data_IF_003855739152
#
_entry.id   IF_003855739152
#
_cell.length_a   1.000
_cell.length_b   1.000
_cell.length_c   1.000
_cell.angle_alpha   90.00
_cell.angle_beta   90.00
_cell.angle_gamma   90.00
#
_symmetry.space_group_name_H-M   'P 1'
#
loop_
_entity.id
_entity.type
_entity.pdbx_description
1 polymer ?
#
# COMPACT_ATOMS: atom_id res chain seq x y z
N UNK A 1 25.36 -6.14 -18.82
CA UNK A 1 24.73 -5.05 -17.58
C UNK A 1 23.88 -6.15 -16.61
N UNK A 2 23.37 -7.47 -17.10
CA UNK A 2 22.72 -8.16 -16.46
C UNK A 2 23.23 -8.31 -15.13
N UNK A 3 24.44 -8.71 -15.13
CA UNK A 3 25.50 -9.57 -14.22
C UNK A 3 25.41 -8.19 -12.83
N UNK A 4 25.20 -7.02 -13.36
CA UNK A 4 25.24 -5.99 -11.84
C UNK A 4 23.82 -5.71 -11.90
N UNK A 5 22.45 -6.12 -12.44
CA UNK A 5 21.51 -6.14 -11.51
C UNK A 5 21.02 -7.30 -10.64
N UNK A 6 22.13 -8.33 -11.07
CA UNK A 6 21.88 -9.33 -9.96
C UNK A 6 22.75 -9.33 -8.87
N UNK A 7 24.18 -8.83 -9.09
CA UNK A 7 24.96 -8.52 -7.83
C UNK A 7 23.61 -7.30 -7.01
N UNK A 8 23.63 -6.54 -7.55
CA UNK A 8 22.92 -5.67 -6.60
C UNK A 8 21.41 -6.22 -6.20
N UNK A 9 20.44 -6.65 -6.59
CA UNK A 9 19.64 -7.58 -5.95
C UNK A 9 19.87 -8.24 -5.36
N UNK A 10 20.90 -9.07 -4.96
CA UNK A 10 21.81 -10.17 -4.35
C UNK A 10 22.02 -9.52 -2.85
N UNK A 11 23.25 -8.31 -2.80
CA UNK A 11 23.26 -7.40 -1.94
C UNK A 11 22.66 -6.58 -1.37
N UNK A 12 21.41 -6.29 -1.72
CA UNK A 12 20.25 -5.41 -1.44
C UNK A 12 19.40 -5.60 -0.97
N UNK A 13 18.55 -6.91 -1.49
CA UNK A 13 17.69 -7.60 -0.93
C UNK A 13 17.43 -9.17 -0.70
N UNK A 14 18.35 -10.01 -1.69
CA UNK A 14 18.54 -11.27 -1.34
C UNK A 14 19.14 -12.01 -0.16
N UNK A 15 20.26 -11.37 0.03
CA UNK A 15 20.83 -11.39 0.97
C UNK A 15 20.21 -11.09 2.83
N UNK A 16 19.31 -10.56 2.67
CA UNK A 16 18.54 -10.13 3.94
C UNK A 16 17.22 -10.33 3.62
N UNK A 17 16.80 -12.33 4.29
CA UNK A 17 15.33 -12.57 4.20
C UNK A 17 14.43 -11.57 4.87
N UNK A 18 15.17 -10.65 6.15
CA UNK A 18 13.85 -10.50 6.33
C UNK A 18 12.95 -8.90 5.81
N UNK A 19 13.82 -8.42 4.96
CA UNK A 19 13.59 -7.77 4.07
C UNK A 19 12.59 -8.06 3.16
N UNK A 20 12.41 -9.14 2.64
CA UNK A 20 11.60 -9.78 1.81
C UNK A 20 10.57 -10.13 2.13
N UNK A 21 10.65 -10.90 3.72
CA UNK A 21 9.16 -10.84 4.65
C UNK A 21 8.61 -9.57 4.51
N UNK A 22 9.31 -8.19 5.08
CA UNK A 22 8.71 -6.80 5.44
C UNK A 22 8.39 -6.68 4.11
N UNK A 23 8.61 -6.67 3.12
CA UNK A 23 7.61 -6.33 1.14
C UNK A 23 6.52 -7.39 1.36
N UNK A 24 6.29 -8.45 1.95
CA UNK A 24 5.40 -9.35 1.60
C UNK A 24 4.37 -9.04 2.86
N UNK A 25 4.80 -8.62 4.14
CA UNK A 25 3.97 -7.72 5.13
C UNK A 25 3.46 -6.45 4.86
N UNK A 26 4.05 -5.45 4.01
CA UNK A 26 3.80 -4.78 3.51
C UNK A 26 2.40 -4.99 2.19
N UNK A 27 2.48 -5.89 1.23
CA UNK A 27 1.83 -6.12 0.48
C UNK A 27 0.83 -6.70 1.10
N UNK A 28 0.70 -7.23 2.01
CA UNK A 28 -0.67 -7.79 2.83
C UNK A 28 -1.14 -6.90 3.47
N UNK A 29 -0.71 -6.12 4.06
CA UNK A 29 -1.00 -4.83 5.08
C UNK A 29 -1.99 -4.23 3.83
N UNK A 30 -1.76 -3.39 2.59
CA UNK A 30 -2.02 -2.88 1.77
C UNK A 30 -3.36 -3.58 0.91
N UNK A 31 -3.20 -4.68 0.23
CA UNK A 31 -4.11 -5.71 0.24
C UNK A 31 -5.57 -5.63 1.09
N UNK A 32 -5.30 -5.84 2.50
CA UNK A 32 -6.82 -5.70 3.56
C UNK A 32 -6.75 -4.47 3.67
N UNK A 33 -6.14 -3.60 3.52
CA UNK A 33 -6.73 -1.73 3.47
C UNK A 33 -7.67 -1.75 2.03
N UNK A 34 -6.43 -1.88 0.79
CA UNK A 34 -8.15 -2.22 -0.12
C UNK A 34 -9.41 -2.54 -0.08
N UNK A 35 -9.15 -3.87 0.49
CA UNK A 35 -10.54 -4.86 0.60
C UNK A 35 -11.30 -4.10 2.00
N UNK A 36 -11.09 -3.66 2.38
CA UNK A 36 -11.32 -2.96 3.94
C UNK A 36 -12.58 -2.06 3.17
N UNK A 37 -11.69 -1.23 2.39
CA UNK A 37 -12.27 0.03 1.41
C UNK A 37 -13.04 -0.48 0.40
N UNK A 38 -13.60 -1.82 0.27
CA UNK A 38 -14.62 -1.83 -1.00
C UNK A 38 -15.46 -1.30 -1.08
N UNK A 39 -16.67 -0.91 -0.15
CA UNK A 39 -17.93 0.05 -0.08
C UNK A 39 -17.53 1.27 -0.38
N UNK A 40 -16.53 1.81 -0.26
CA UNK A 40 -16.47 3.36 -0.59
C UNK A 40 -15.31 3.13 -1.89
N UNK A 41 -14.79 2.39 -2.23
CA UNK A 41 -14.07 1.95 -3.74
C UNK A 41 -14.96 1.80 -4.92
N UNK A 42 -16.29 1.35 -4.35
CA UNK A 42 -17.12 0.91 -4.76
C UNK A 42 -17.87 2.33 -5.43
N UNK A 43 -18.08 3.14 -5.08
CA UNK A 43 -19.25 3.87 -4.87
C UNK A 43 -18.22 5.57 -5.11
N UNK A 44 -17.40 5.28 -5.67
CA UNK A 44 -16.39 6.80 -5.65
C UNK A 44 -16.82 6.77 -7.29
N UNK A 45 -16.25 8.08 -7.18
CA UNK A 45 -16.34 8.63 -8.57
C UNK A 45 -15.12 9.18 -9.13
N UNK A 46 -14.93 8.64 -10.52
CA UNK A 46 -13.69 8.65 -11.23
C UNK A 46 -13.75 9.02 -12.47
N UNK A 47 -14.09 10.46 -12.55
CA UNK A 47 -14.13 11.34 -13.49
C UNK A 47 -12.47 11.38 -14.09
N UNK A 48 -12.55 11.51 -15.36
CA UNK A 48 -11.04 11.95 -16.25
C UNK A 48 -11.75 13.02 -17.67
N UNK A 49 -13.16 13.11 -17.37
CA UNK A 49 -13.56 14.22 -18.66
C UNK A 49 -13.86 12.90 -19.49
N UNK A 50 -13.52 11.89 -19.67
CA UNK A 50 -14.05 10.22 -20.36
C UNK A 50 -15.10 9.50 -20.22
N UNK A 51 -16.22 9.82 -20.19
CA UNK A 51 -17.05 8.42 -19.88
C UNK A 51 -16.45 7.18 -20.14
N UNK A 52 -16.14 6.47 -21.41
CA UNK A 52 -15.62 5.18 -21.64
C UNK A 52 -14.78 4.98 -20.63
N UNK A 53 -13.85 5.64 -20.59
CA UNK A 53 -12.39 5.63 -19.09
C UNK A 53 -13.02 5.17 -18.30
N UNK A 54 -13.95 6.59 -18.12
CA UNK A 54 -14.48 6.40 -16.11
C UNK A 54 -15.43 5.32 -16.03
N UNK A 55 -16.30 4.15 -17.40
CA UNK A 55 -16.62 3.24 -16.96
C UNK A 55 -15.98 2.51 -16.73
N UNK A 56 -14.98 2.41 -17.72
CA UNK A 56 -13.70 0.86 -17.38
C UNK A 56 -13.08 0.92 -16.25
N UNK A 57 -12.46 1.85 -15.96
CA UNK A 57 -11.74 2.26 -14.39
C UNK A 57 -13.09 1.92 -13.39
N UNK A 58 -14.01 2.23 -13.28
CA UNK A 58 -15.20 1.80 -12.38
C UNK A 58 -15.38 -0.01 -12.38
N UNK A 59 -15.37 -0.37 -13.96
CA UNK A 59 -15.51 -1.76 -13.60
C UNK A 59 -14.48 -2.49 -13.31
N UNK A 60 -13.03 -1.75 -13.75
CA UNK A 60 -11.85 -2.68 -13.24
C UNK A 60 -11.85 -2.45 -11.94
N UNK A 61 -12.16 -1.52 -11.03
CA UNK A 61 -12.01 -0.93 -9.86
C UNK A 61 -13.01 -2.14 -9.24
N UNK A 62 -14.08 -2.46 -9.79
CA UNK A 62 -15.11 -3.59 -9.07
C UNK A 62 -14.36 -5.26 -9.32
N UNK A 63 -13.42 -5.32 -10.35
CA UNK A 63 -13.12 -6.54 -10.43
C UNK A 63 -12.37 -7.05 -9.61
N UNK A 64 -11.10 -5.87 -9.53
CA UNK A 64 -10.28 -5.73 -8.40
C UNK A 64 -10.22 -6.16 -6.70
N UNK A 65 -11.74 -5.36 -6.25
CA UNK A 65 -12.38 -5.36 -5.02
C UNK A 65 -12.85 -6.26 -4.71
N UNK A 66 -13.37 -7.24 -6.04
CA UNK A 66 -14.65 -8.28 -5.83
C UNK A 66 -14.05 -9.77 -6.08
N UNK A 67 -12.00 -10.04 -6.28
CA UNK A 67 -12.03 -10.62 -6.93
C UNK A 67 -11.66 -11.28 -5.91
N UNK A 68 -11.51 -12.86 -6.26
CA UNK A 68 -11.92 -14.23 -5.34
C UNK A 68 -10.60 -14.73 -4.57
N UNK A 69 -9.65 -14.23 -5.86
CA UNK A 69 -8.14 -15.16 -5.40
C UNK A 69 -8.17 -13.90 -4.34
N UNK A 70 -7.92 -12.97 -4.50
CA UNK A 70 -7.26 -11.68 -3.72
C UNK A 70 -7.95 -11.72 -2.39
N UNK A 71 -9.26 -11.86 -2.12
CA UNK A 71 -10.24 -11.88 -1.11
C UNK A 71 -9.42 -13.34 -0.06
N UNK A 72 -9.35 -14.53 -0.79
CA UNK A 72 -8.77 -15.81 -0.32
C UNK A 72 -7.47 -15.50 0.29
N UNK A 73 -6.55 -14.79 -0.61
CA UNK A 73 -5.12 -14.42 -0.37
C UNK A 73 -4.59 -13.70 0.93
N UNK A 74 -5.81 -12.88 1.37
CA UNK A 74 -5.67 -12.15 2.43
C UNK A 74 -5.92 -12.63 3.79
N UNK A 75 -4.88 -13.40 4.46
CA UNK A 75 -4.71 -13.40 5.70
C UNK A 75 -4.79 -12.09 6.31
N UNK A 76 -5.47 -12.44 7.49
CA UNK A 76 -5.56 -11.26 8.39
C UNK A 76 -3.73 -11.18 9.20
N UNK A 77 -3.24 -9.91 8.31
CA UNK A 77 -1.90 -9.71 8.61
C UNK A 77 -1.01 -9.45 10.18
N UNK A 78 -2.34 -9.29 10.90
CA UNK A 78 -1.85 -9.20 12.59
C UNK A 78 -3.73 -9.05 12.89
N UNK A 79 -3.36 -9.03 13.84
CA UNK A 79 -4.97 -9.00 14.81
C UNK A 79 -5.47 -7.63 14.96
N UNK A 80 -5.96 -7.55 14.05
CA UNK A 80 -6.87 -6.76 13.95
C UNK A 80 -7.76 -5.60 14.81
N UNK A 81 -8.74 -6.71 15.48
CA UNK A 81 -9.04 -6.49 16.61
C UNK A 81 -8.47 -6.08 17.69
N UNK A 82 -7.14 -6.38 18.00
CA UNK A 82 -6.67 -6.11 19.02
C UNK A 82 -5.84 -4.75 19.30
N UNK A 83 -5.39 -4.10 17.54
CA UNK A 83 -4.76 -2.85 17.11
C UNK A 83 -6.12 -1.94 17.29
N UNK A 84 -7.13 -2.54 16.60
CA UNK A 84 -7.62 -0.79 16.56
C UNK A 84 -8.79 -0.61 17.96
N UNK A 85 -8.76 -1.44 19.29
CA UNK A 85 -8.96 -1.86 20.40
C UNK A 85 -9.63 -0.52 21.31
N UNK A 86 -10.67 0.06 21.40
CA UNK A 86 -11.08 1.27 22.69
C UNK A 86 -10.38 2.19 22.24
N UNK A 87 -10.12 3.20 23.22
CA UNK A 87 -9.07 4.70 23.43
C UNK A 87 -7.91 4.46 22.61
N UNK A 88 -7.06 3.62 23.01
CA UNK A 88 -5.65 3.11 22.47
C UNK A 88 -5.85 2.84 21.01
N UNK A 89 -6.87 2.64 20.68
CA UNK A 89 -7.09 2.66 18.92
C UNK A 89 -7.30 3.81 18.01
N UNK A 90 -7.52 5.16 18.93
CA UNK A 90 -7.59 6.13 18.25
C UNK A 90 -6.03 6.84 18.42
N UNK A 91 -5.97 6.41 19.82
CA UNK A 91 -4.70 7.47 20.05
C UNK A 91 -3.48 6.79 19.28
N UNK A 92 -3.42 5.43 18.59
CA UNK A 92 -2.29 4.61 18.13
C UNK A 92 -2.54 5.53 16.50
N UNK A 93 -3.83 5.59 15.89
CA UNK A 93 -4.59 6.01 14.71
C UNK A 93 -3.55 7.54 14.34
N UNK A 94 -3.69 8.25 15.40
CA UNK A 94 -2.99 9.96 15.99
C UNK A 94 -1.73 9.21 15.38
N UNK A 95 -1.28 8.88 16.16
CA UNK A 95 0.30 8.37 16.20
C UNK A 95 1.11 8.32 14.92
N UNK A 96 0.17 7.24 14.52
CA UNK A 96 0.97 7.02 13.01
C UNK A 96 0.41 7.67 11.84
N UNK A 97 -0.66 8.71 12.21
CA UNK A 97 -0.24 9.44 11.26
C UNK A 97 0.26 10.20 11.05
N UNK A 98 0.99 11.11 12.75
CA UNK A 98 1.95 12.11 12.90
C UNK A 98 2.91 11.60 12.27
N UNK A 99 3.40 10.17 12.46
CA UNK A 99 4.04 9.58 12.09
C UNK A 99 4.59 9.68 10.86
N UNK A 100 3.51 9.53 9.69
CA UNK A 100 3.78 9.49 8.36
C UNK A 100 3.72 10.97 7.90
N UNK A 101 3.07 12.12 8.64
CA UNK A 101 3.24 13.32 8.38
C UNK A 101 4.90 13.39 8.19
N UNK A 102 5.48 13.12 9.75
CA UNK A 102 7.06 13.62 9.72
C UNK A 102 7.97 12.72 8.49
N UNK A 103 7.42 11.90 8.21
CA UNK A 103 8.33 10.73 6.98
C UNK A 103 8.16 11.72 5.62
N UNK A 104 6.89 12.28 5.47
CA UNK A 104 6.93 13.07 4.27
C UNK A 104 7.81 14.56 4.26
N UNK A 105 7.52 15.08 5.67
CA UNK A 105 8.45 16.09 5.71
C UNK A 105 9.72 15.96 5.67
N UNK A 106 10.20 14.77 6.13
CA UNK A 106 12.02 14.32 5.39
C UNK A 106 11.96 14.03 4.09
N UNK A 107 10.93 13.57 3.37
CA UNK A 107 10.61 13.26 1.90
C UNK A 107 11.16 14.59 1.10
N UNK A 108 11.29 15.71 1.41
CA UNK A 108 11.58 17.06 1.49
C UNK A 108 12.83 17.83 1.04
N UNK A 109 13.16 16.76 1.66
CA UNK A 109 14.91 16.66 1.95
C UNK A 109 15.44 15.91 0.81
N UNK A 110 14.90 14.82 0.25
CA UNK A 110 15.34 13.87 -0.99
C UNK A 110 16.01 14.85 -1.93
N UNK A 111 17.03 15.25 -2.88
CA UNK A 111 17.74 15.90 -3.88
C UNK A 111 17.17 15.45 -4.92
N UNK A 112 16.84 13.96 -5.24
CA UNK A 112 16.61 13.20 -6.12
C UNK A 112 15.38 12.87 -6.61
N UNK A 113 14.54 14.10 -7.54
CA UNK A 113 13.30 14.16 -8.00
C UNK A 113 12.41 13.06 -7.87
N UNK A 114 13.06 11.85 -8.77
CA UNK A 114 11.99 10.66 -8.73
C UNK A 114 12.48 10.04 -7.34
N UNK A 115 12.91 9.92 -6.62
CA UNK A 115 12.58 9.37 -5.58
C UNK A 115 12.21 10.35 -4.54
N UNK A 116 12.32 11.35 -4.88
CA UNK A 116 11.04 12.33 -3.54
C UNK A 116 9.70 12.01 -4.20
N UNK A 117 9.15 11.95 -5.53
CA UNK A 117 8.01 12.11 -5.64
C UNK A 117 7.87 10.24 -5.54
N UNK A 118 8.27 9.40 -5.52
CA UNK A 118 7.94 7.61 -5.36
C UNK A 118 7.86 7.60 -3.86
N UNK A 119 8.62 8.46 -2.82
CA UNK A 119 9.15 8.71 -1.40
C UNK A 119 7.25 9.18 -0.80
N UNK A 120 6.99 10.05 -1.66
CA UNK A 120 5.80 10.98 -1.02
C UNK A 120 4.25 9.93 -1.62
N UNK A 121 4.55 8.85 -3.00
CA UNK A 121 3.19 8.33 -3.00
C UNK A 121 2.83 6.88 -2.09
#
# INVERSE_FOLDING_TARGET
MQHFFVTLMYDRVLRYPDRVRNLYFTFLFVLRAVTKASNYLEQAEYDTCNPNENLTTQSLIKQLIYNLKLQAACPIPFDEANLWKGRSGLELKQKIQQQFRNISALMDCVGCEKCRLWGML
#
